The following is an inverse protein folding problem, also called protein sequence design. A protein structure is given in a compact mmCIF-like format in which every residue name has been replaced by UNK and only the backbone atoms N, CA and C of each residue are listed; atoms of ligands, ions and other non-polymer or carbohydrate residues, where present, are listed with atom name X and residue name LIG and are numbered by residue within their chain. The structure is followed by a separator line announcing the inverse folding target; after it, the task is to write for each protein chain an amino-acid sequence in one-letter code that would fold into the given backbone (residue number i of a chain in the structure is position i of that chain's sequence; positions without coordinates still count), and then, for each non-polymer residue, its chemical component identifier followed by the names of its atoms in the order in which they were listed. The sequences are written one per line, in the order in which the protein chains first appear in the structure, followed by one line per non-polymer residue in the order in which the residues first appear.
data_IF_762510685510
#
_entry.id   IF_762510685510
#
_cell.length_a   1.000
_cell.length_b   1.000
_cell.length_c   1.000
_cell.angle_alpha   90.00
_cell.angle_beta   90.00
_cell.angle_gamma   90.00
#
_symmetry.space_group_name_H-M   'P 1'
#
loop_
_entity.id
_entity.type
_entity.pdbx_description
1 polymer ?
#
# COMPACT_ATOMS: atom_id res chain seq x y z
N UNK A 1 -19.83 13.14 23.71
CA UNK A 1 -19.31 14.04 23.04
C UNK A 1 -17.92 13.45 22.55
N UNK A 2 -17.91 13.66 20.74
CA UNK A 2 -17.18 12.40 20.31
C UNK A 2 -15.76 13.71 20.51
N UNK A 3 -14.50 12.95 20.59
CA UNK A 3 -13.09 13.99 20.24
C UNK A 3 -12.90 14.33 18.98
N UNK A 4 -13.18 13.26 18.47
CA UNK A 4 -12.28 13.00 16.78
C UNK A 4 -13.16 11.79 15.69
N UNK A 5 -14.52 12.58 15.08
CA UNK A 5 -15.08 11.53 14.61
C UNK A 5 -14.71 11.11 13.39
N UNK A 6 -13.95 11.85 12.93
CA UNK A 6 -13.23 11.64 11.27
C UNK A 6 -12.13 10.75 11.24
N UNK A 7 -11.66 10.39 12.42
CA UNK A 7 -10.55 8.93 12.84
C UNK A 7 -10.86 8.09 12.28
N UNK A 8 -10.22 7.36 11.79
CA UNK A 8 -10.59 5.62 11.27
C UNK A 8 -9.70 4.69 11.70
N UNK A 9 -9.19 3.39 11.94
CA UNK A 9 -7.93 2.61 12.23
C UNK A 9 -8.65 2.05 9.93
N UNK A 10 -7.56 1.33 9.54
CA UNK A 10 -7.67 0.76 8.56
C UNK A 10 -6.88 -0.77 8.82
N UNK A 11 -7.16 -1.74 7.92
CA UNK A 11 -6.55 -3.00 7.80
C UNK A 11 -7.18 -3.31 6.77
N UNK A 12 -5.73 -3.33 6.03
CA UNK A 12 -5.69 -4.01 4.40
C UNK A 12 -4.75 -5.53 4.35
N UNK A 13 -5.17 -6.25 3.50
CA UNK A 13 -4.35 -7.02 2.76
C UNK A 13 -4.08 -7.11 1.65
N UNK A 14 -3.43 -7.13 1.04
CA UNK A 14 -2.50 -6.95 -0.11
C UNK A 14 -1.40 -7.94 -0.55
N UNK A 15 -1.82 -8.46 -1.90
CA UNK A 15 -0.31 -9.79 -2.50
C UNK A 15 -0.39 -9.13 -3.50
N UNK A 16 1.12 -8.66 -3.37
CA UNK A 16 1.68 -8.01 -4.92
C UNK A 16 2.78 -9.15 -5.94
N UNK A 17 2.88 -8.90 -6.56
CA UNK A 17 4.17 -9.88 -7.58
C UNK A 17 5.25 -8.58 -7.71
N UNK A 18 6.25 -8.72 -8.00
CA UNK A 18 7.39 -7.83 -8.35
C UNK A 18 8.11 -9.40 -9.10
N UNK A 19 8.58 -8.43 -10.27
CA UNK A 19 9.99 -9.13 -10.66
C UNK A 19 11.19 -8.61 -10.74
N UNK A 20 11.62 -9.02 -10.83
CA UNK A 20 13.51 -9.09 -10.69
C UNK A 20 14.09 -9.89 -11.63
N UNK A 21 15.25 -8.80 -12.08
CA UNK A 21 16.57 -9.11 -13.06
C UNK A 21 17.10 -10.43 -12.23
N UNK A 22 17.28 -11.49 -13.06
CA UNK A 22 18.07 -12.78 -12.13
C UNK A 22 19.18 -13.04 -12.58
N UNK A 23 19.33 -12.43 -14.24
CA UNK A 23 20.63 -13.17 -15.17
C UNK A 23 20.45 -11.96 -16.41
N UNK A 24 21.30 -11.98 -17.09
CA UNK A 24 21.50 -11.59 -18.24
C UNK A 24 21.73 -12.42 -18.90
N UNK A 25 21.03 -13.06 -20.46
CA UNK A 25 21.61 -13.97 -21.00
C UNK A 25 22.03 -13.37 -22.52
N UNK A 26 23.74 -13.96 -22.14
CA UNK A 26 24.45 -13.27 -23.36
C UNK A 26 24.60 -14.07 -24.76
N UNK A 27 23.78 -15.07 -24.81
CA UNK A 27 23.90 -15.92 -25.91
C UNK A 27 22.61 -15.47 -26.54
N UNK A 28 21.18 -14.88 -26.08
CA UNK A 28 19.73 -14.65 -26.88
C UNK A 28 19.89 -13.57 -26.53
N UNK A 29 20.48 -12.65 -25.75
CA UNK A 29 20.33 -10.61 -25.66
C UNK A 29 19.04 -10.35 -25.05
N UNK A 30 18.68 -11.32 -24.17
CA UNK A 30 17.68 -11.55 -23.13
C UNK A 30 17.98 -11.24 -21.97
N UNK A 31 16.95 -10.39 -20.91
CA UNK A 31 17.28 -10.63 -19.54
C UNK A 31 16.03 -11.73 -19.34
N UNK A 32 16.45 -12.51 -18.01
CA UNK A 32 15.65 -13.79 -17.35
C UNK A 32 15.46 -12.92 -16.15
N UNK A 33 13.87 -13.31 -16.14
CA UNK A 33 13.40 -12.59 -15.14
C UNK A 33 12.73 -12.93 -13.98
N UNK A 34 12.40 -13.40 -12.89
CA UNK A 34 11.88 -14.22 -12.11
C UNK A 34 10.66 -13.24 -11.07
N UNK A 35 9.41 -14.26 -10.75
CA UNK A 35 8.34 -13.24 -10.04
C UNK A 35 8.62 -13.73 -9.25
N UNK A 36 8.60 -13.45 -7.62
CA UNK A 36 7.99 -13.53 -6.36
C UNK A 36 6.96 -12.75 -6.02
N UNK A 37 6.38 -13.70 -5.07
CA UNK A 37 5.17 -12.83 -4.68
C UNK A 37 5.34 -12.51 -3.37
N UNK A 38 5.23 -11.12 -2.46
CA UNK A 38 4.96 -10.43 -1.34
C UNK A 38 3.41 -10.32 -0.77
N UNK A 39 3.11 -10.82 0.35
CA UNK A 39 2.09 -10.61 1.13
C UNK A 39 2.61 -9.19 1.99
N UNK A 40 1.62 -8.28 2.13
CA UNK A 40 1.05 -7.34 3.03
C UNK A 40 0.47 -7.33 4.13
N UNK A 41 0.42 -6.85 5.01
CA UNK A 41 -0.45 -6.73 5.95
C UNK A 41 -0.49 -5.26 6.24
N UNK A 42 -1.30 -4.83 5.80
CA UNK A 42 -0.85 -3.01 6.12
C UNK A 42 -2.14 -2.81 7.05
N UNK A 43 -1.95 -2.14 8.48
CA UNK A 43 -2.39 -2.18 9.42
C UNK A 43 -1.98 -0.73 9.79
N UNK A 44 -2.90 0.28 10.21
CA UNK A 44 -2.68 1.68 10.57
C UNK A 44 -3.98 2.61 11.02
N UNK A 45 -4.42 4.01 10.32
CA UNK A 45 -5.43 4.62 10.29
C UNK A 45 -5.58 6.07 9.36
N UNK A 46 -6.51 6.53 9.46
CA UNK A 46 -6.67 7.90 8.48
C UNK A 46 -7.62 8.68 9.16
N UNK A 47 -7.93 10.29 8.48
CA UNK A 47 -8.49 11.04 8.63
C UNK A 47 -9.55 11.05 7.38
N UNK A 48 -10.69 10.97 7.54
CA UNK A 48 -11.71 10.96 6.23
C UNK A 48 -12.35 12.34 6.19
N UNK A 49 -12.89 13.23 5.88
CA UNK A 49 -13.62 14.70 5.74
C UNK A 49 -14.63 14.75 4.63
N UNK A 50 -15.56 15.07 4.62
CA UNK A 50 -16.94 15.74 3.49
C UNK A 50 -16.49 16.46 3.63
N UNK A 51 -16.04 16.85 1.78
CA UNK A 51 -15.87 18.28 1.19
C UNK A 51 -16.81 18.58 0.67
N UNK A 52 -18.56 18.24 0.33
CA UNK A 52 -19.30 18.25 -0.09
C UNK A 52 -20.55 17.18 -0.15
N UNK A 53 -21.59 17.32 0.03
CA UNK A 53 -22.97 16.62 -0.18
C UNK A 53 -22.37 15.14 -0.80
N UNK A 54 -21.55 15.13 -1.83
CA UNK A 54 -21.69 13.65 -2.08
C UNK A 54 -19.65 13.21 -2.45
N UNK A 55 -19.24 14.36 -1.96
CA UNK A 55 -17.36 14.15 -1.86
C UNK A 55 -16.74 14.47 -0.67
N UNK A 56 -15.84 13.22 -0.42
CA UNK A 56 -14.98 13.42 0.59
C UNK A 56 -13.89 13.03 0.04
N UNK A 57 -13.17 13.84 0.84
CA UNK A 57 -11.33 13.46 0.77
C UNK A 57 -10.52 12.43 2.20
N UNK A 58 -10.19 11.78 1.90
CA UNK A 58 -9.42 10.84 2.95
C UNK A 58 -7.69 11.14 3.32
N UNK A 59 -6.98 11.06 4.30
CA UNK A 59 -5.65 10.79 4.13
C UNK A 59 -5.33 9.60 4.72
N UNK A 60 -4.90 8.75 4.71
CA UNK A 60 -4.22 7.41 5.67
C UNK A 60 -2.55 7.22 6.01
N UNK A 61 -2.10 6.91 6.59
CA UNK A 61 -1.22 6.26 7.13
C UNK A 61 -0.97 4.39 7.58
N UNK A 62 -0.74 3.81 6.65
CA UNK A 62 -0.35 2.78 7.23
C UNK A 62 1.04 1.80 7.07
N UNK A 63 1.27 0.81 8.10
CA UNK A 63 1.84 0.45 8.15
C UNK A 63 2.08 -0.99 8.02
N UNK A 64 2.66 -1.92 7.13
CA UNK A 64 3.17 -3.25 6.66
C UNK A 64 3.67 -3.95 8.15
N UNK A 65 2.74 -5.42 8.64
CA UNK A 65 3.28 -5.47 10.10
C UNK A 65 3.73 -6.98 9.65
N UNK A 66 3.51 -7.59 8.63
CA UNK A 66 4.17 -8.87 8.06
C UNK A 66 5.94 -8.53 7.94
N UNK A 67 6.34 -7.36 6.99
CA UNK A 67 7.91 -7.06 7.05
C UNK A 67 8.49 -8.57 6.41
N UNK A 68 7.80 -8.65 5.38
CA UNK A 68 8.68 -9.65 4.47
C UNK A 68 10.08 -9.38 4.01
N UNK A 69 10.90 -10.37 4.57
CA UNK A 69 12.45 -9.70 3.65
C UNK A 69 12.23 -9.90 2.56
N UNK A 70 11.66 -10.62 1.21
CA UNK A 70 11.47 -10.10 -0.36
C UNK A 70 10.93 -8.86 -0.59
N UNK A 71 9.96 -7.82 0.16
CA UNK A 71 9.83 -6.24 0.41
C UNK A 71 10.67 -5.38 -0.40
N UNK A 72 10.70 -4.90 -1.57
CA UNK A 72 11.89 -3.83 -1.63
C UNK A 72 11.21 -2.73 -0.91
N UNK A 73 10.14 -2.78 0.21
CA UNK A 73 10.20 -1.61 0.91
C UNK A 73 10.78 -2.02 2.54
N UNK A 74 11.49 -1.06 3.23
CA UNK A 74 12.67 -1.12 4.14
C UNK A 74 10.97 -1.52 5.53
N UNK A 75 11.86 -2.45 6.17
CA UNK A 75 10.79 -2.66 7.82
C UNK A 75 10.29 -1.56 8.05
N UNK A 76 8.88 -1.17 8.65
CA UNK A 76 8.20 -0.23 8.86
C UNK A 76 8.29 0.93 8.37
N UNK A 77 8.79 0.93 6.96
CA UNK A 77 8.41 2.38 5.92
C UNK A 77 7.01 2.39 6.06
N UNK A 78 6.57 3.89 6.54
CA UNK A 78 4.99 4.25 6.19
C UNK A 78 4.53 3.64 4.95
N UNK A 79 3.25 3.34 4.60
CA UNK A 79 2.57 3.72 3.43
C UNK A 79 1.16 4.99 3.93
N UNK A 80 1.79 5.56 2.95
CA UNK A 80 1.08 6.89 2.82
C UNK A 80 0.08 7.40 1.71
N UNK A 81 -0.95 7.12 1.96
CA UNK A 81 -2.13 7.65 0.85
C UNK A 81 -3.46 8.49 1.22
N UNK A 82 -3.39 8.97 -0.20
CA UNK A 82 -4.40 10.47 0.06
C UNK A 82 -5.24 10.03 -1.15
N UNK A 83 -6.53 10.25 -0.61
CA UNK A 83 -7.63 10.22 -2.22
C UNK A 83 -8.74 10.83 -1.82
N UNK A 84 -9.60 10.74 -2.99
CA UNK A 84 -10.90 11.32 -2.58
C UNK A 84 -12.26 10.65 -3.57
N UNK A 85 -13.35 10.13 -2.79
CA UNK A 85 -14.32 9.20 -3.04
C UNK A 85 -15.49 10.38 -3.42
N UNK A 86 -16.36 10.23 -4.45
CA UNK A 86 -17.60 10.60 -5.24
C UNK A 86 -18.56 9.66 -4.86
N UNK A 87 -19.62 9.69 -4.11
CA UNK A 87 -20.73 8.88 -4.10
C UNK A 87 -22.33 9.08 -4.96
N UNK A 88 -22.93 8.50 -5.07
CA UNK A 88 -23.77 8.91 -6.07
C UNK A 88 -25.42 8.74 -4.81
#
# INVERSE_FOLDING_TARGET
YRIIPQLYAHAEFAYWSYENISSFNTVNNTYNTERYWVPYLLLGGGFSQNVGPNVWLFAEVLFDVINDENSPYESGEPFISFGAGVGF
#
